data_IF_651512262181
#
_entry.id   IF_651512262181
#
_cell.length_a   1.000
_cell.length_b   1.000
_cell.length_c   1.000
_cell.angle_alpha   90.00
_cell.angle_beta   90.00
_cell.angle_gamma   90.00
#
_symmetry.space_group_name_H-M   'P 1'
#
loop_
_entity.id
_entity.type
_entity.pdbx_description
1 polymer ?
#
# COMPACT_ATOMS: atom_id res chain seq x y z
N UNK A 1 -64.02 -2.23 59.74
CA UNK A 1 -63.48 -3.91 59.65
C UNK A 1 -63.57 -3.28 58.29
N UNK A 2 -61.69 -3.41 58.39
CA UNK A 2 -61.20 -3.27 56.86
C UNK A 2 -60.26 -4.15 56.45
N UNK A 3 -60.72 -5.00 55.40
CA UNK A 3 -59.84 -5.84 54.73
C UNK A 3 -58.63 -5.37 53.63
N UNK A 4 -57.86 -5.84 53.93
CA UNK A 4 -56.29 -5.62 53.08
C UNK A 4 -56.86 -6.54 52.01
N UNK A 5 -56.57 -5.81 50.78
CA UNK A 5 -56.25 -7.09 49.87
C UNK A 5 -55.34 -6.99 49.21
N UNK A 6 -54.12 -7.75 48.88
CA UNK A 6 -52.36 -7.83 48.28
C UNK A 6 -52.79 -8.70 46.94
N UNK A 7 -52.56 -7.07 45.99
CA UNK A 7 -51.98 -7.72 44.87
C UNK A 7 -50.84 -8.18 44.32
N UNK A 8 -50.71 -8.88 43.27
CA UNK A 8 -49.23 -9.83 43.14
C UNK A 8 -48.44 -9.01 42.70
N UNK A 9 -46.89 -9.22 42.80
CA UNK A 9 -46.23 -8.48 42.18
C UNK A 9 -45.74 -9.57 41.42
N UNK A 10 -45.95 -8.70 40.26
CA UNK A 10 -45.52 -9.08 38.86
C UNK A 10 -43.77 -8.82 39.06
N UNK A 11 -42.53 -10.01 38.67
CA UNK A 11 -41.76 -9.91 38.20
C UNK A 11 -41.51 -9.74 37.34
N UNK A 12 -40.71 -8.84 36.58
CA UNK A 12 -40.06 -8.41 35.31
C UNK A 12 -38.89 -9.38 35.06
N UNK A 13 -38.55 -10.08 34.22
CA UNK A 13 -37.84 -10.88 33.39
C UNK A 13 -37.37 -9.84 33.02
N UNK A 14 -36.10 -9.10 32.76
CA UNK A 14 -35.34 -8.92 31.81
C UNK A 14 -34.11 -9.44 30.86
N UNK A 15 -34.58 -10.20 30.04
CA UNK A 15 -33.96 -11.09 29.48
C UNK A 15 -32.76 -10.63 28.32
N UNK A 16 -31.71 -11.02 29.39
CA UNK A 16 -30.18 -10.67 28.60
C UNK A 16 -30.04 -11.34 27.43
N UNK A 17 -30.12 -11.52 26.39
CA UNK A 17 -30.05 -12.63 25.34
C UNK A 17 -29.11 -11.71 23.94
N UNK A 18 -29.04 -10.74 24.57
CA UNK A 18 -28.02 -9.68 23.36
C UNK A 18 -26.75 -9.94 22.81
N UNK A 19 -25.97 -9.79 23.83
CA UNK A 19 -24.63 -9.41 23.59
C UNK A 19 -23.72 -10.82 23.72
N UNK A 20 -23.95 -12.09 23.90
CA UNK A 20 -23.54 -13.22 23.73
C UNK A 20 -23.45 -13.88 22.29
N UNK A 21 -24.56 -13.54 21.39
CA UNK A 21 -24.34 -14.45 20.10
C UNK A 21 -23.30 -13.31 19.38
N UNK A 22 -23.53 -11.88 19.43
CA UNK A 22 -22.69 -11.33 18.81
C UNK A 22 -21.35 -11.33 18.53
N UNK A 23 -20.76 -11.78 19.69
CA UNK A 23 -18.97 -12.13 20.07
C UNK A 23 -18.66 -13.19 19.49
N UNK A 24 -19.35 -14.41 20.32
CA UNK A 24 -19.18 -15.81 19.46
C UNK A 24 -18.99 -15.60 17.79
N UNK A 25 -19.71 -14.85 17.38
CA UNK A 25 -20.16 -14.79 15.68
C UNK A 25 -18.72 -14.23 14.94
N UNK A 26 -17.96 -13.09 15.73
CA UNK A 26 -16.87 -12.35 15.29
C UNK A 26 -15.11 -13.68 15.68
N UNK A 27 -15.29 -13.99 17.06
CA UNK A 27 -14.41 -14.81 16.90
C UNK A 27 -14.48 -16.04 16.03
N UNK A 28 -15.65 -16.59 15.30
CA UNK A 28 -16.00 -17.57 15.28
C UNK A 28 -15.43 -16.95 13.91
N UNK A 29 -15.34 -15.87 13.02
CA UNK A 29 -14.72 -15.58 12.09
C UNK A 29 -13.54 -15.09 12.18
N UNK A 30 -13.25 -14.65 12.69
CA UNK A 30 -11.71 -14.46 12.94
C UNK A 30 -10.80 -16.16 13.32
N UNK A 31 -11.52 -16.90 13.54
CA UNK A 31 -11.10 -18.47 13.98
C UNK A 31 -10.71 -18.84 12.37
N UNK A 32 -11.42 -18.94 11.59
CA UNK A 32 -11.71 -19.30 10.46
C UNK A 32 -10.91 -18.74 9.15
N UNK A 33 -10.69 -17.41 9.28
CA UNK A 33 -9.96 -16.71 8.95
C UNK A 33 -8.45 -17.12 8.99
N UNK A 34 -8.12 -17.25 10.53
CA UNK A 34 -6.72 -17.58 10.73
C UNK A 34 -6.33 -18.73 10.17
N UNK A 35 -7.19 -19.95 10.38
CA UNK A 35 -7.17 -21.45 9.61
C UNK A 35 -6.79 -21.35 8.42
N UNK A 36 -7.90 -20.54 7.63
CA UNK A 36 -7.25 -20.20 5.75
C UNK A 36 -6.35 -19.70 5.67
N UNK A 37 -5.33 -18.68 6.28
CA UNK A 37 -4.16 -18.36 6.15
C UNK A 37 -3.19 -18.62 6.90
N UNK A 38 -3.47 -19.86 7.35
CA UNK A 38 -2.29 -20.73 8.92
C UNK A 38 -0.99 -21.06 7.22
N UNK A 39 -0.98 -20.80 6.61
CA UNK A 39 0.13 -21.57 5.55
C UNK A 39 0.90 -20.02 5.49
N UNK A 40 0.24 -19.06 5.23
CA UNK A 40 0.47 -17.09 5.25
C UNK A 40 1.98 -17.16 6.02
N UNK A 41 3.52 -17.09 6.12
CA UNK A 41 4.16 -16.75 6.74
C UNK A 41 5.01 -15.19 6.78
N UNK A 42 4.81 -14.76 5.84
CA UNK A 42 4.90 -12.89 4.65
C UNK A 42 3.90 -12.56 4.23
N UNK A 43 4.26 -11.37 4.12
CA UNK A 43 3.05 -10.32 3.89
C UNK A 43 3.80 -9.50 3.00
N UNK A 44 4.03 -9.35 1.24
CA UNK A 44 4.63 -8.32 0.88
C UNK A 44 4.11 -7.32 0.43
N UNK A 45 4.01 -6.37 0.44
CA UNK A 45 3.70 -5.14 0.06
C UNK A 45 3.83 -4.30 -1.46
N UNK A 46 2.69 -3.99 -2.36
CA UNK A 46 3.32 -2.53 -2.92
C UNK A 46 3.07 -1.90 -2.42
N UNK A 47 3.98 -0.53 -2.82
CA UNK A 47 4.71 0.35 -1.84
C UNK A 47 3.78 1.71 -2.74
N UNK A 48 3.66 2.26 -3.36
CA UNK A 48 3.31 3.00 -3.82
C UNK A 48 2.10 3.39 -4.62
N UNK A 49 1.43 4.34 -3.63
CA UNK A 49 -0.37 3.91 -3.99
C UNK A 49 -0.89 3.20 -3.34
N UNK A 50 -0.10 2.07 -2.58
CA UNK A 50 -0.76 1.20 -1.66
C UNK A 50 -0.42 1.22 0.05
N UNK A 51 0.55 2.07 0.16
CA UNK A 51 0.97 1.75 1.82
C UNK A 51 1.27 3.48 1.64
N UNK A 52 2.01 4.64 0.86
CA UNK A 52 1.91 6.22 0.62
C UNK A 52 1.42 6.54 -0.30
N UNK A 53 0.62 7.96 -0.03
CA UNK A 53 0.24 8.69 -0.86
C UNK A 53 1.18 9.32 -1.33
N UNK A 54 2.03 9.13 -2.66
CA UNK A 54 2.73 9.62 -3.77
C UNK A 54 2.09 10.56 -4.10
N UNK A 55 0.72 11.44 -4.44
CA UNK A 55 0.22 12.37 -5.34
C UNK A 55 0.12 13.55 -4.41
N UNK A 56 -0.18 13.31 -3.11
CA UNK A 56 -0.35 14.52 -2.23
C UNK A 56 1.04 15.20 -1.45
N UNK A 57 2.16 14.02 -1.07
CA UNK A 57 3.21 14.04 -1.21
C UNK A 57 4.16 14.69 -2.00
N UNK A 58 4.17 15.17 -3.70
CA UNK A 58 4.61 15.40 -4.64
C UNK A 58 4.31 16.25 -4.43
N UNK A 59 3.01 16.60 -4.67
CA UNK A 59 2.52 18.59 -4.42
C UNK A 59 2.54 19.22 -3.70
N UNK A 60 2.78 18.63 -1.71
CA UNK A 60 3.95 19.57 -0.74
C UNK A 60 5.11 19.74 -1.36
N UNK A 61 5.69 18.66 -2.20
CA UNK A 61 6.86 19.10 -2.14
C UNK A 61 7.56 20.05 -3.67
N UNK A 62 6.22 20.06 -4.26
CA UNK A 62 6.34 21.23 -5.10
C UNK A 62 5.91 22.46 -4.88
N UNK A 63 5.54 22.45 -3.94
CA UNK A 63 4.46 23.80 -2.82
C UNK A 63 5.94 24.21 -2.62
N UNK A 64 6.79 23.57 -1.92
CA UNK A 64 7.69 24.06 -1.28
C UNK A 64 8.85 24.73 -1.95
N UNK A 65 8.79 23.82 -2.99
CA UNK A 65 9.75 24.65 -4.42
C UNK A 65 9.15 26.15 -4.71
N UNK A 66 8.60 26.38 -4.61
CA UNK A 66 7.43 27.62 -5.53
C UNK A 66 7.75 28.42 -3.93
N UNK A 67 7.23 27.81 -2.90
CA UNK A 67 7.90 29.11 -2.28
C UNK A 67 9.43 29.51 -1.84
N UNK A 68 9.68 28.95 -1.96
CA UNK A 68 11.66 28.94 -2.10
C UNK A 68 11.80 29.69 -3.40
N UNK A 69 11.59 29.01 -4.58
CA UNK A 69 11.65 29.96 -5.71
C UNK A 69 10.95 30.91 -6.12
N UNK A 70 9.82 30.66 -5.76
CA UNK A 70 8.43 32.44 -6.95
C UNK A 70 7.70 31.26 -7.95
N UNK A 71 7.92 29.82 -8.13
CA UNK A 71 7.58 29.42 -9.20
C UNK A 71 5.69 29.08 -9.03
N UNK A 72 5.42 29.63 -10.20
CA UNK A 72 3.82 29.15 -10.29
C UNK A 72 3.04 27.85 -11.38
N UNK A 73 3.67 26.46 -10.38
CA UNK A 73 3.57 25.75 -11.17
C UNK A 73 1.72 24.71 -10.53
N UNK A 74 0.95 24.06 -11.54
CA UNK A 74 -0.11 23.29 -11.01
C UNK A 74 1.14 22.27 -10.56
N UNK A 75 1.07 21.86 -9.32
CA UNK A 75 1.94 21.07 -8.92
C UNK A 75 0.83 19.59 -8.64
N UNK A 76 -0.49 19.55 -8.93
CA UNK A 76 -1.19 18.29 -8.89
C UNK A 76 -1.44 17.94 -10.42
N UNK A 77 -1.22 18.60 -11.71
CA UNK A 77 -0.97 18.29 -12.84
C UNK A 77 0.72 17.67 -13.36
N UNK A 78 1.62 18.73 -12.85
CA UNK A 78 2.93 18.00 -12.47
C UNK A 78 3.36 16.54 -11.69
N UNK A 79 2.59 16.71 -10.76
CA UNK A 79 2.73 15.45 -10.07
C UNK A 79 1.76 13.96 -10.34
N UNK A 80 1.09 14.19 -11.65
CA UNK A 80 0.02 13.22 -12.38
C UNK A 80 1.06 13.15 -14.00
N UNK A 81 1.74 13.93 -14.07
CA UNK A 81 2.83 13.92 -15.60
C UNK A 81 4.01 13.16 -14.88
N UNK A 82 4.88 13.60 -14.06
CA UNK A 82 5.00 12.64 -13.21
C UNK A 82 5.08 11.29 -13.48
N UNK A 83 3.66 11.11 -12.53
CA UNK A 83 3.59 9.38 -12.46
C UNK A 83 3.39 8.95 -13.69
N UNK A 84 2.39 9.79 -14.81
CA UNK A 84 2.20 9.29 -16.06
C UNK A 84 3.81 8.66 -16.78
N UNK A 85 4.83 9.40 -16.82
CA UNK A 85 6.27 9.10 -17.20
C UNK A 85 6.69 7.47 -17.06
N UNK A 86 6.25 7.05 -15.64
CA UNK A 86 6.54 6.12 -15.13
C UNK A 86 6.71 4.52 -15.90
N UNK A 87 5.38 4.29 -16.59
CA UNK A 87 5.15 2.96 -16.94
C UNK A 87 6.08 3.39 -18.84
N UNK A 88 5.44 4.05 -19.07
CA UNK A 88 6.55 4.47 -20.15
C UNK A 88 7.87 4.13 -20.48
N UNK A 89 8.41 4.94 -19.34
CA UNK A 89 9.88 4.64 -19.48
C UNK A 89 10.07 3.31 -18.73
N UNK A 90 9.05 2.37 -17.85
CA UNK A 90 9.68 1.07 -17.74
C UNK A 90 9.53 0.05 -19.15
N UNK A 91 8.73 0.41 -19.39
CA UNK A 91 7.86 0.05 -21.32
C UNK A 91 9.60 -0.13 -21.90
N UNK A 92 10.50 0.89 -21.76
CA UNK A 92 11.43 1.20 -22.59
C UNK A 92 13.10 0.83 -22.38
N UNK A 93 13.06 0.30 -20.91
CA UNK A 93 13.51 -0.67 -20.13
C UNK A 93 13.44 -2.10 -21.12
N UNK A 94 11.80 -2.61 -20.80
CA UNK A 94 11.52 -4.37 -21.10
C UNK A 94 11.85 -4.45 -22.17
N UNK A 95 11.55 -3.46 -23.14
CA UNK A 95 11.61 -3.44 -24.77
C UNK A 95 13.50 -3.52 -24.98
N UNK A 96 14.31 -3.31 -23.82
CA UNK A 96 15.87 -3.60 -24.45
C UNK A 96 16.28 -1.84 -25.05
N UNK A 97 15.10 -1.20 -25.47
CA UNK A 97 15.70 0.51 -25.82
C UNK A 97 17.07 1.05 -24.87
N UNK A 98 16.46 1.04 -23.45
CA UNK A 98 16.92 1.44 -22.52
C UNK A 98 18.30 0.06 -21.74
N UNK A 99 19.27 -0.03 -21.42
CA UNK A 99 19.74 -0.91 -20.29
C UNK A 99 18.63 -1.27 -18.89
N UNK A 100 18.68 -2.31 -18.08
CA UNK A 100 18.24 -2.13 -17.01
C UNK A 100 18.82 -0.77 -15.63
N UNK A 101 17.85 0.00 -15.33
CA UNK A 101 17.44 1.45 -14.39
C UNK A 101 17.09 1.02 -13.08
N UNK A 102 17.19 1.80 -12.25
CA UNK A 102 16.74 1.61 -11.07
C UNK A 102 15.49 3.22 -11.61
N UNK A 103 14.57 2.54 -10.32
CA UNK A 103 13.28 3.75 -10.39
C UNK A 103 14.01 5.35 -10.14
N UNK A 104 14.38 5.71 -9.38
CA UNK A 104 15.45 6.55 -9.14
C UNK A 104 16.30 7.30 -10.28
N UNK A 105 16.71 6.38 -11.22
CA UNK A 105 17.37 6.91 -12.51
C UNK A 105 15.92 7.31 -13.79
N UNK A 106 14.93 6.76 -13.47
CA UNK A 106 13.75 6.52 -14.74
C UNK A 106 13.43 7.91 -14.02
N UNK A 107 13.15 8.11 -13.00
CA UNK A 107 12.36 9.30 -12.49
C UNK A 107 13.11 10.48 -12.41
N UNK A 108 14.48 10.25 -12.59
CA UNK A 108 15.42 11.69 -12.94
C UNK A 108 15.23 12.02 -14.43
N UNK A 109 15.23 10.93 -14.99
CA UNK A 109 14.94 11.06 -16.80
C UNK A 109 13.66 11.90 -17.10
N UNK A 110 12.49 11.19 -16.26
CA UNK A 110 11.31 12.19 -16.53
C UNK A 110 11.13 13.30 -16.11
N UNK A 111 11.33 13.63 -14.82
CA UNK A 111 11.65 14.94 -14.21
C UNK A 111 12.31 15.82 -15.04
N UNK A 112 13.55 15.50 -15.56
CA UNK A 112 14.14 16.36 -16.95
C UNK A 112 13.85 16.80 -18.24
N UNK A 113 13.21 16.25 -18.23
CA UNK A 113 11.51 16.22 -19.50
C UNK A 113 10.67 16.70 -19.46
N UNK A 114 10.23 16.94 -17.89
CA UNK A 114 8.89 17.87 -17.49
C UNK A 114 9.48 19.18 -16.76
N UNK A 115 10.79 19.17 -16.20
CA UNK A 115 11.10 20.53 -16.12
C UNK A 115 10.76 21.62 -17.16
N UNK A 116 11.10 21.53 -18.26
CA UNK A 116 11.19 23.10 -19.19
C UNK A 116 9.08 22.91 -19.50
N UNK A 117 8.93 21.94 -19.15
CA UNK A 117 7.35 21.60 -19.54
C UNK A 117 6.81 22.76 -18.66
N UNK A 118 6.69 22.76 -17.69
CA UNK A 118 6.32 23.32 -16.34
C UNK A 118 7.03 24.47 -15.58
N UNK A 119 7.90 25.66 -16.36
CA UNK A 119 9.10 26.08 -16.07
C UNK A 119 9.12 26.20 -15.12
N UNK A 120 10.12 24.87 -15.31
CA UNK A 120 11.05 24.61 -13.80
C UNK A 120 12.29 25.08 -14.55
N UNK A 121 12.79 25.24 -15.41
CA UNK A 121 14.05 25.68 -15.81
C UNK A 121 15.14 26.33 -14.94
N UNK A 122 14.83 27.18 -14.19
CA UNK A 122 15.62 27.95 -12.99
C UNK A 122 16.50 27.19 -12.49
N UNK A 123 15.72 25.75 -11.88
CA UNK A 123 16.32 24.70 -10.83
C UNK A 123 17.86 24.24 -11.31
N UNK A 124 18.70 24.37 -10.51
CA UNK A 124 20.16 23.95 -10.11
C UNK A 124 20.17 22.19 -10.50
N UNK A 125 21.42 22.29 -10.69
CA UNK A 125 21.43 20.34 -10.75
C UNK A 125 21.32 19.46 -9.22
N UNK A 126 21.33 20.57 -8.32
CA UNK A 126 21.56 19.78 -6.64
C UNK A 126 19.97 20.43 -6.25
N UNK A 127 19.49 20.81 -6.79
CA UNK A 127 17.61 21.24 -6.69
C UNK A 127 16.94 20.16 -7.28
N UNK A 128 17.41 20.15 -8.39
CA UNK A 128 16.69 18.87 -9.17
C UNK A 128 16.94 17.54 -8.57
N UNK A 129 18.27 17.04 -8.05
CA UNK A 129 18.31 15.80 -7.29
C UNK A 129 17.46 15.95 -5.88
N UNK A 130 17.53 16.86 -5.49
CA UNK A 130 16.99 17.41 -3.88
C UNK A 130 15.36 16.75 -4.16
N UNK A 131 14.83 17.42 -5.78
CA UNK A 131 13.24 16.83 -5.84
C UNK A 131 13.12 15.75 -6.31
N UNK A 132 13.93 15.03 -6.96
CA UNK A 132 13.95 13.47 -7.42
C UNK A 132 14.12 13.06 -6.56
N UNK A 133 14.51 13.07 -5.04
CA UNK A 133 14.43 12.12 -3.75
C UNK A 133 13.01 12.78 -3.10
N UNK A 134 12.26 13.30 -3.65
CA UNK A 134 10.80 13.65 -2.78
C UNK A 134 10.46 11.88 -3.33
N UNK A 135 10.20 11.35 -3.86
CA UNK A 135 9.92 9.93 -3.76
C UNK A 135 10.52 9.21 -2.45
N UNK A 136 11.76 9.60 -1.99
CA UNK A 136 12.02 9.38 -0.86
C UNK A 136 11.36 9.23 0.32
N UNK A 137 10.50 10.54 0.28
CA UNK A 137 9.87 11.38 1.27
C UNK A 137 8.38 11.29 1.28
N UNK A 138 7.85 10.17 0.58
CA UNK A 138 6.20 10.35 0.22
C UNK A 138 5.78 9.63 2.26
N UNK A 139 4.46 10.08 2.03
CA UNK A 139 4.29 10.14 2.85
C UNK A 139 3.15 8.77 3.24
N UNK A 140 3.33 8.25 4.38
CA UNK A 140 2.20 7.01 4.18
C UNK A 140 0.45 7.00 4.65
N UNK A 141 -0.43 6.36 4.24
CA UNK A 141 -1.65 6.57 4.24
C UNK A 141 -1.90 6.59 5.55
N UNK A 142 -2.90 6.86 6.14
CA UNK A 142 -3.32 7.25 7.73
C UNK A 142 -3.40 6.28 8.76
N UNK A 143 -4.08 4.78 7.68
CA UNK A 143 -3.56 3.57 8.34
C UNK A 143 -2.71 2.61 7.96
N UNK A 144 -1.40 3.38 7.47
CA UNK A 144 -0.52 2.61 6.54
C UNK A 144 0.20 2.42 8.10
N UNK A 145 0.95 3.09 8.75
CA UNK A 145 1.83 2.57 10.08
C UNK A 145 1.11 1.58 10.91
N UNK A 146 -0.26 2.20 11.98
CA UNK A 146 -0.79 1.40 12.60
C UNK A 146 -1.16 0.20 12.26
N UNK A 147 -1.90 0.02 10.57
CA UNK A 147 -1.96 -1.68 9.97
C UNK A 147 -0.76 -2.42 9.70
N UNK A 148 0.19 -2.06 9.44
CA UNK A 148 1.71 -2.65 9.32
C UNK A 148 1.93 -2.90 10.79
N UNK A 149 2.08 -2.55 11.68
CA UNK A 149 2.61 -2.34 13.06
C UNK A 149 1.43 -3.83 14.03
N UNK A 150 0.60 -4.01 13.53
CA UNK A 150 -0.54 -5.12 13.91
C UNK A 150 0.09 -6.15 12.94
N UNK A 151 0.09 -5.97 11.94
CA UNK A 151 0.22 -7.16 10.80
C UNK A 151 1.70 -7.98 11.13
N UNK A 152 2.73 -6.80 11.65
CA UNK A 152 3.94 -7.48 11.91
C UNK A 152 4.18 -8.31 12.63
N UNK A 153 2.73 -8.23 14.10
CA UNK A 153 3.26 -9.16 15.10
C UNK A 153 2.94 -10.29 14.55
N UNK A 154 2.44 -10.86 13.62
CA UNK A 154 2.02 -11.76 13.17
C UNK A 154 3.07 -12.76 11.73
N UNK A 155 3.14 -11.56 11.18
CA UNK A 155 4.01 -11.97 10.04
C UNK A 155 5.16 -11.33 9.82
N UNK A 156 6.27 -12.08 8.47
CA UNK A 156 7.32 -11.22 8.27
C UNK A 156 7.12 -10.25 7.09
N UNK A 157 6.74 -8.92 7.51
CA UNK A 157 6.32 -7.42 6.53
C UNK A 157 7.59 -7.29 5.87
N UNK A 158 7.50 -7.32 4.39
CA UNK A 158 8.34 -7.00 2.98
C UNK A 158 7.51 -6.17 2.34
N UNK A 159 8.54 -5.11 2.05
CA UNK A 159 8.00 -4.34 0.91
C UNK A 159 8.25 -5.48 -0.80
N UNK A 160 7.40 -5.26 -1.36
CA UNK A 160 7.90 -5.18 -2.92
C UNK A 160 7.57 -4.46 -3.71
N UNK A 161 8.27 -4.01 -4.33
CA UNK A 161 8.33 -2.28 -4.92
C UNK A 161 8.60 -2.33 -6.34
N UNK A 162 8.63 -1.62 -7.29
CA UNK A 162 9.38 -1.23 -8.35
C UNK A 162 10.22 0.11 -8.08
N UNK A 163 10.34 0.49 -7.27
CA UNK A 163 11.03 1.57 -6.27
C UNK A 163 12.51 0.56 -5.25
N UNK A 164 13.51 1.33 -6.14
CA UNK A 164 14.57 0.76 -5.39
C UNK A 164 15.23 0.85 -4.28
N UNK A 165 15.93 -0.19 -3.54
CA UNK A 165 16.12 -0.45 -2.03
C UNK A 165 16.53 1.02 -1.68
N UNK A 166 17.34 1.52 -1.99
CA UNK A 166 17.87 2.60 -1.25
C UNK A 166 16.66 3.73 -0.94
N UNK A 167 15.77 4.16 -2.01
CA UNK A 167 14.34 4.86 -1.63
C UNK A 167 13.73 4.18 -0.87
N UNK A 168 13.40 2.94 -1.17
CA UNK A 168 12.22 2.73 0.19
C UNK A 168 12.39 2.31 1.60
N UNK A 169 14.48 2.16 2.01
CA UNK A 169 14.66 2.23 2.88
C UNK A 169 14.86 3.49 3.56
N UNK A 170 15.09 5.14 2.53
CA UNK A 170 15.07 6.26 3.12
C UNK A 170 13.24 6.26 3.38
N UNK A 171 12.19 6.40 2.52
CA UNK A 171 11.08 6.34 2.58
C UNK A 171 10.46 5.73 3.82
N UNK A 172 11.04 4.22 4.81
CA UNK A 172 10.68 3.71 5.46
C UNK A 172 11.16 4.33 6.68
N UNK A 173 12.44 5.08 6.68
CA UNK A 173 13.08 6.16 7.77
C UNK A 173 12.05 7.48 7.96
N UNK A 174 11.86 8.25 6.96
CA UNK A 174 11.07 9.38 6.84
C UNK A 174 9.76 8.63 7.41
N UNK A 175 9.01 7.69 7.40
CA UNK A 175 7.45 7.46 7.57
C UNK A 175 7.39 6.32 8.33
N UNK A 176 8.22 6.14 9.15
CA UNK A 176 8.27 5.41 9.96
C UNK A 176 7.49 3.99 10.01
N UNK A 177 7.44 3.45 8.59
CA UNK A 177 7.04 2.17 7.96
C UNK A 177 7.84 0.91 8.97
N UNK A 178 7.36 0.04 9.42
CA UNK A 178 7.85 -1.04 10.20
C UNK A 178 8.66 -2.14 9.67
N UNK A 179 8.68 -1.93 8.20
CA UNK A 179 9.16 -3.28 7.72
C UNK A 179 10.42 -4.01 8.06
N UNK A 180 10.54 -5.55 8.02
CA UNK A 180 11.34 -6.75 8.76
C UNK A 180 12.54 -6.54 7.50
N UNK A 181 12.07 -6.98 6.40
CA UNK A 181 12.86 -6.85 5.16
C UNK A 181 12.31 -5.55 3.73
N UNK A 182 13.59 -5.13 3.48
CA UNK A 182 13.21 -4.44 2.00
C UNK A 182 13.37 -4.65 1.04
N UNK A 183 12.33 -5.28 0.13
CA UNK A 183 12.65 -6.15 -1.21
C UNK A 183 12.26 -5.13 -2.12
N UNK A 184 12.80 -5.19 -3.51
CA UNK A 184 12.44 -4.51 -4.16
C UNK A 184 12.62 -5.13 -6.15
N UNK A 185 11.97 -4.95 -7.47
CA UNK A 185 12.35 -5.17 -8.43
C UNK A 185 14.04 -5.13 -8.46
N UNK A 186 14.68 -4.17 -8.20
CA UNK A 186 15.99 -3.76 -7.99
C UNK A 186 16.69 -5.16 -8.03
N UNK A 187 16.37 -6.62 -7.09
CA UNK A 187 17.18 -7.35 -6.55
C UNK A 187 16.93 -8.30 -7.98
N UNK A 188 15.32 -8.34 -8.29
CA UNK A 188 15.34 -9.64 -9.79
C UNK A 188 16.00 -8.59 -11.03
N UNK A 189 16.50 -7.19 -11.29
CA UNK A 189 16.52 -6.62 -12.24
C UNK A 189 15.60 -6.66 -13.49
N UNK A 190 14.22 -6.63 -12.90
CA UNK A 190 13.15 -7.02 -13.27
C UNK A 190 12.09 -6.02 -12.98
N UNK A 191 10.79 -5.59 -13.68
CA UNK A 191 9.94 -4.64 -12.81
C UNK A 191 8.76 -5.91 -12.93
N UNK A 192 7.89 -5.45 -11.95
CA UNK A 192 6.45 -5.44 -11.82
C UNK A 192 5.49 -5.36 -12.97
N UNK A 193 4.83 -6.15 -13.44
CA UNK A 193 4.45 -7.17 -13.03
C UNK A 193 5.28 -8.52 -13.60
N UNK A 194 6.86 -8.62 -13.96
CA UNK A 194 7.46 -9.47 -14.10
C UNK A 194 7.44 -11.19 -13.27
N UNK A 195 7.54 -12.28 -13.65
CA UNK A 195 7.51 -13.28 -12.57
C UNK A 195 8.86 -13.17 -11.80
N UNK A 196 9.89 -12.62 -12.21
CA UNK A 196 10.94 -12.70 -11.45
C UNK A 196 11.01 -11.87 -10.14
N UNK A 197 10.17 -11.30 -10.42
CA UNK A 197 10.12 -9.71 -9.31
C UNK A 197 9.38 -10.99 -7.84
N UNK A 198 8.01 -11.26 -8.32
CA UNK A 198 7.32 -12.44 -7.38
C UNK A 198 8.35 -13.73 -6.98
N UNK A 199 8.76 -14.60 -7.59
CA UNK A 199 9.24 -15.60 -7.16
C UNK A 199 10.57 -15.25 -6.37
N UNK A 200 11.16 -14.22 -7.14
CA UNK A 200 13.07 -14.02 -6.29
C UNK A 200 12.27 -13.43 -4.82
N UNK A 201 11.01 -12.76 -4.64
CA UNK A 201 11.00 -12.01 -3.56
C UNK A 201 10.31 -13.68 -2.23
N UNK A 202 9.73 -14.46 -2.63
CA UNK A 202 9.62 -15.54 -1.88
C UNK A 202 10.89 -16.35 -2.14
N UNK A 203 11.98 -16.64 -2.90
CA UNK A 203 13.20 -17.11 -2.71
C UNK A 203 14.13 -16.67 -1.48
N UNK A 204 14.30 -15.08 -1.80
CA UNK A 204 14.82 -14.89 -0.75
C UNK A 204 13.92 -14.56 0.66
N UNK A 205 13.05 -15.16 1.24
CA UNK A 205 12.56 -14.91 2.24
C UNK A 205 12.51 -16.52 2.93
N UNK A 206 12.97 -17.34 1.36
CA UNK A 206 13.14 -18.75 1.96
C UNK A 206 11.63 -19.46 2.26
N UNK A 207 10.98 -19.32 1.22
CA UNK A 207 9.57 -19.18 1.39
C UNK A 207 8.36 -19.75 -0.05
N UNK A 208 7.99 -20.99 -0.24
CA UNK A 208 6.66 -20.88 -1.06
C UNK A 208 6.01 -20.19 -1.33
N UNK A 209 5.66 -19.99 -2.57
CA UNK A 209 4.82 -18.92 -3.00
C UNK A 209 3.60 -18.46 -2.70
N UNK A 210 2.70 -19.85 -2.24
CA UNK A 210 1.54 -19.98 -1.44
C UNK A 210 1.69 -19.24 0.09
N UNK A 211 2.80 -19.68 0.61
CA UNK A 211 3.09 -19.27 2.18
C UNK A 211 3.37 -17.84 2.04
N UNK A 212 3.77 -16.86 1.14
CA UNK A 212 3.40 -15.49 0.77
C UNK A 212 2.21 -14.89 0.24
N UNK A 213 1.81 -13.91 0.93
CA UNK A 213 0.96 -12.61 0.51
C UNK A 213 1.30 -11.62 -0.60
N UNK A 214 0.94 -11.62 -1.28
CA UNK A 214 0.75 -9.94 -1.64
C UNK A 214 -0.06 -9.35 -1.31
N UNK A 215 0.34 -7.90 -0.94
CA UNK A 215 -0.54 -6.78 -0.54
C UNK A 215 -0.58 -5.51 -1.75
N UNK A 216 -1.87 -5.10 -2.23
CA UNK A 216 -2.12 -4.67 -3.62
C UNK A 216 -3.33 -3.40 -3.45
N UNK A 217 -2.90 -2.05 -3.80
CA UNK A 217 -4.72 -1.25 -4.28
C UNK A 217 -4.68 -1.54 -5.52
N UNK A 218 -3.53 -2.00 -6.30
CA UNK A 218 -3.26 -1.92 -7.95
C UNK A 218 -4.02 -3.41 -8.18
N UNK A 219 -4.91 -3.95 -8.56
CA UNK A 219 -5.45 -5.19 -9.41
C UNK A 219 -4.90 -6.16 -10.14
N UNK A 220 -4.00 -5.28 -11.24
CA UNK A 220 -2.83 -5.99 -11.68
C UNK A 220 -1.66 -6.30 -11.37
N UNK A 221 -1.35 -5.54 -10.42
CA UNK A 221 -0.35 -6.11 -9.46
C UNK A 221 -0.77 -7.84 -8.71
N UNK A 222 -1.87 -7.95 -7.80
CA UNK A 222 -3.09 -9.02 -7.30
C UNK A 222 -2.59 -9.85 -8.32
N UNK A 223 -2.87 -9.61 -9.31
CA UNK A 223 -3.46 -11.06 -10.89
C UNK A 223 -1.69 -11.30 -11.46
N UNK A 224 -0.87 -10.60 -11.40
CA UNK A 224 0.18 -11.38 -11.41
C UNK A 224 0.80 -12.16 -10.15
N UNK A 225 0.83 -11.92 -9.47
CA UNK A 225 1.00 -12.53 -7.96
C UNK A 225 0.03 -13.93 -7.51
N UNK A 226 -1.03 -13.90 -8.29
CA UNK A 226 -2.30 -14.66 -7.83
C UNK A 226 -1.75 -16.20 -8.84
N UNK A 227 -1.24 -15.35 -10.35
CA UNK A 227 -0.97 -16.43 -11.31
C UNK A 227 0.49 -17.06 -10.68
N UNK A 228 0.91 -16.84 -9.86
CA UNK A 228 2.51 -17.49 -9.65
C UNK A 228 2.32 -18.43 -8.01
N UNK A 229 1.00 -18.48 -7.35
CA UNK A 229 0.59 -19.08 -6.28
C UNK A 229 0.64 -18.06 -5.20
N UNK A 230 0.98 -17.09 -5.31
CA UNK A 230 0.95 -16.15 -4.08
C UNK A 230 -0.25 -16.13 -3.89
N UNK A 231 -0.73 -15.80 -2.15
CA UNK A 231 -2.08 -15.23 -1.49
C UNK A 231 -2.07 -13.56 -2.08
N UNK A 232 -3.54 -13.45 -1.97
CA UNK A 232 -3.89 -12.14 -2.58
C UNK A 232 -4.42 -11.17 -1.36
N UNK A 233 -4.35 -9.86 -1.40
CA UNK A 233 -5.04 -9.32 -0.62
C UNK A 233 -5.19 -7.92 -1.10
N UNK A 234 -6.43 -7.46 -1.11
CA UNK A 234 -6.74 -5.88 -1.43
C UNK A 234 -7.20 -4.94 -0.91
N UNK A 235 -6.23 -4.40 -1.12
CA UNK A 235 -6.62 -2.50 -0.40
C UNK A 235 -6.57 -1.73 -1.11
N UNK A 236 -7.63 -1.42 -1.37
CA UNK A 236 -8.07 0.12 -2.91
C UNK A 236 -8.04 1.29 -1.39
N UNK A 237 -6.84 1.79 -2.53
CA UNK A 237 -6.83 3.60 -2.39
C UNK A 237 -7.48 4.57 -3.33
N UNK A 238 -9.20 5.10 -2.73
CA UNK A 238 -9.99 5.63 -3.80
C UNK A 238 -9.21 6.50 -4.56
N UNK A 239 -8.33 7.69 -3.29
CA UNK A 239 -8.07 8.73 -3.54
C UNK A 239 -6.73 8.86 -3.76
N UNK A 240 -5.73 8.21 -4.37
CA UNK A 240 -4.79 7.83 -4.79
C UNK A 240 -4.43 8.67 -6.27
N UNK A 241 -5.32 8.93 -6.94
CA UNK A 241 -5.26 9.77 -8.32
C UNK A 241 -5.90 10.81 -8.06
N UNK A 242 -6.19 11.17 -6.43
CA UNK A 242 -6.89 12.55 -5.98
C UNK A 242 -8.19 12.33 -6.08
N UNK A 243 -8.91 13.67 -5.34
CA UNK A 243 -10.33 13.40 -5.10
C UNK A 243 -11.16 13.39 -6.19
N UNK A 244 -11.02 13.78 -7.38
CA UNK A 244 -12.03 14.07 -8.74
C UNK A 244 -11.74 13.12 -9.48
N UNK A 245 -11.00 12.14 -9.53
CA UNK A 245 -10.26 10.87 -10.36
C UNK A 245 -11.44 9.35 -9.80
N UNK A 246 -12.11 9.19 -10.43
CA UNK A 246 -12.92 8.18 -10.07
C UNK A 246 -11.64 6.79 -10.53
N UNK A 247 -11.18 6.10 -9.52
CA UNK A 247 -10.77 4.74 -10.03
C UNK A 247 -11.80 3.47 -9.78
N UNK A 248 -12.03 2.28 -10.44
CA UNK A 248 -12.38 1.12 -10.31
C UNK A 248 -11.71 0.57 -8.48
N UNK A 249 -12.38 0.40 -7.56
CA UNK A 249 -12.34 -0.04 -6.39
C UNK A 249 -13.02 -1.32 -5.92
N UNK A 250 -14.19 -1.69 -6.75
CA UNK A 250 -14.75 -2.81 -6.87
C UNK A 250 -14.34 -4.17 -6.21
N UNK A 251 -14.81 -4.99 -5.18
CA UNK A 251 -14.17 -6.18 -5.08
C UNK A 251 -14.34 -6.81 -5.84
N UNK A 252 -13.01 -7.62 -6.06
CA UNK A 252 -12.86 -8.63 -7.10
C UNK A 252 -12.69 -10.18 -6.20
N UNK A 253 -13.55 -10.65 -6.45
CA UNK A 253 -13.93 -12.44 -5.40
C UNK A 253 -12.80 -13.35 -6.15
N UNK A 254 -11.98 -13.01 -6.78
CA UNK A 254 -10.68 -13.80 -7.08
C UNK A 254 -9.26 -13.50 -6.50
N UNK A 255 -9.41 -12.13 -6.00
CA UNK A 255 -8.64 -12.10 -4.11
C UNK A 255 -9.00 -12.86 -3.19
N UNK A 256 -8.25 -13.29 -2.28
CA UNK A 256 -8.23 -14.03 -1.28
C UNK A 256 -8.80 -13.21 -0.30
N UNK A 257 -8.28 -11.86 -0.16
CA UNK A 257 -8.82 -11.13 0.98
C UNK A 257 -9.56 -9.95 0.51
N UNK A 258 -10.00 -8.94 0.42
CA UNK A 258 -10.32 -7.30 0.13
C UNK A 258 -10.95 -6.95 1.61
N UNK A 259 -9.86 -6.10 1.54
CA UNK A 259 -10.10 -5.20 3.25
C UNK A 259 -10.09 -3.40 2.77
N UNK A 260 -10.70 -2.48 3.37
CA UNK A 260 -10.75 -1.34 3.60
C UNK A 260 -9.53 -0.41 3.90
N UNK A 261 -9.00 -1.00 4.60
CA UNK A 261 -7.89 -0.50 5.17
C UNK A 261 -6.22 -1.46 5.20
N UNK A 262 -5.41 -0.94 5.76
CA UNK A 262 -4.57 -2.07 6.61
C UNK A 262 -4.87 -2.03 8.35
N UNK A 263 -5.72 -1.47 8.57
CA UNK A 263 -6.42 -2.24 9.88
C UNK A 263 -7.40 -2.70 9.84
N UNK A 264 -8.52 -3.02 8.67
CA UNK A 264 -9.68 -3.88 8.30
C UNK A 264 -8.78 -5.15 7.94
N UNK A 265 -7.81 -5.31 7.09
CA UNK A 265 -6.82 -6.64 7.07
C UNK A 265 -6.02 -7.00 8.29
N UNK A 266 -5.59 -6.19 9.14
CA UNK A 266 -5.31 -7.24 10.68
C UNK A 266 -6.69 -7.76 11.18
N UNK A 267 -7.69 -7.05 11.21
CA UNK A 267 -9.28 -7.19 12.09
C UNK A 267 -9.40 -9.27 10.87
N UNK A 268 -9.24 -9.00 9.83
CA UNK A 268 -9.78 -10.07 9.12
C UNK A 268 -8.89 -11.11 8.99
N UNK A 269 -7.46 -11.00 9.00
CA UNK A 269 -6.93 -11.69 9.33
C UNK A 269 -6.89 -12.11 11.35
N UNK A 270 -7.87 -11.62 11.96
CA UNK A 270 -7.35 -12.01 13.48
C UNK A 270 -6.98 -11.43 14.69
N UNK A 271 -5.56 -10.49 13.59
CA UNK A 271 -4.64 -9.71 14.37
C UNK A 271 -5.42 -8.83 15.46
N UNK A 272 -5.20 -8.74 16.67
CA UNK A 272 -5.93 -7.96 17.65
C UNK A 272 -4.55 -6.40 17.65
#
# INVERSE_FOLDING_TARGET
MLMFTKGPKALAFVAVIGAGVLLAGVSGRAQLASERFSMVKAMTFDVFGTVVDWRSSLISEGQALSTRFGFEVDWAQFADDWRGGYGPAMQRVRSGELPWMRIDDLHRMILDDLIPKHGLTPLGEEDRDNFNRAWHRLQPWPDSVSGLTRLKTRFVLSTLSNGNVALLVNMAKHSGLPWDVVLSSELAKHYKPDPEVYLTAADLLGLEPEEVMMVAAHKGDLRAAAALGLKTAYVPRPTEYGPDREIDITPDPTFDIVATDFNDLADKLGIR
#
